data_IF_528998766317
#
_entry.id   IF_528998766317
#
_cell.length_a   1.000
_cell.length_b   1.000
_cell.length_c   1.000
_cell.angle_alpha   90.00
_cell.angle_beta   90.00
_cell.angle_gamma   90.00
#
_symmetry.space_group_name_H-M   'P 1'
#
loop_
_entity.id
_entity.type
_entity.pdbx_description
1 polymer ?
#
# COMPACT_ATOMS: atom_id res chain seq x y z
N UNK A 1 -3.65 -78.26 -51.98
CA UNK A 1 -4.24 -77.31 -51.55
C UNK A 1 -3.99 -76.19 -50.52
N UNK A 2 -3.81 -74.86 -50.65
CA UNK A 2 -3.15 -73.62 -49.49
C UNK A 2 -1.63 -73.30 -50.44
N UNK A 3 -2.55 -72.07 -51.16
CA UNK A 3 -1.93 -70.88 -51.24
C UNK A 3 -1.33 -70.38 -50.00
N UNK A 4 -0.41 -69.53 -49.24
CA UNK A 4 -0.01 -67.96 -48.79
C UNK A 4 0.47 -67.34 -49.16
N UNK A 5 0.27 -66.34 -49.48
CA UNK A 5 0.98 -65.11 -49.68
C UNK A 5 1.39 -64.14 -48.35
N UNK A 6 2.27 -63.71 -48.96
CA UNK A 6 3.17 -62.83 -47.68
C UNK A 6 2.95 -61.64 -48.58
N UNK A 7 2.38 -60.86 -48.04
CA UNK A 7 2.35 -59.18 -47.89
C UNK A 7 3.28 -58.75 -47.15
N UNK A 8 4.16 -57.95 -47.73
CA UNK A 8 5.01 -56.55 -47.83
C UNK A 8 4.03 -55.36 -47.10
N UNK A 9 3.91 -55.04 -46.14
CA UNK A 9 3.38 -53.48 -45.29
C UNK A 9 4.28 -52.53 -45.47
N UNK A 10 4.59 -52.06 -46.42
CA UNK A 10 5.54 -50.65 -46.07
C UNK A 10 4.81 -49.52 -44.91
N UNK A 11 5.69 -49.90 -43.82
CA UNK A 11 5.45 -48.30 -43.17
C UNK A 11 6.05 -46.98 -43.38
N UNK A 12 5.04 -46.02 -44.00
CA UNK A 12 5.75 -44.88 -44.02
C UNK A 12 5.85 -44.13 -43.02
N UNK A 13 6.86 -43.57 -42.58
CA UNK A 13 7.10 -42.92 -41.01
C UNK A 13 7.09 -41.57 -41.88
N UNK A 14 5.67 -40.74 -41.61
CA UNK A 14 5.41 -39.87 -41.51
C UNK A 14 6.09 -38.64 -40.21
N UNK A 15 7.19 -38.07 -40.39
CA UNK A 15 7.69 -37.55 -39.41
C UNK A 15 6.75 -35.84 -39.71
N UNK A 16 6.36 -35.37 -38.28
CA UNK A 16 5.62 -34.89 -37.65
C UNK A 16 6.42 -33.65 -37.03
N UNK A 17 6.68 -32.79 -37.74
CA UNK A 17 7.73 -31.21 -37.84
C UNK A 17 6.95 -30.37 -36.28
N UNK A 18 6.96 -30.87 -35.23
CA UNK A 18 6.73 -29.99 -33.93
C UNK A 18 7.41 -28.50 -34.39
N UNK A 19 6.64 -27.63 -34.90
CA UNK A 19 6.70 -26.14 -34.88
C UNK A 19 6.63 -26.02 -33.55
N UNK A 20 7.51 -25.86 -32.81
CA UNK A 20 8.07 -25.20 -31.33
C UNK A 20 7.41 -23.62 -31.43
N UNK A 21 6.22 -23.22 -30.99
CA UNK A 21 6.15 -21.88 -31.10
C UNK A 21 6.31 -21.33 -29.90
N UNK A 22 7.60 -20.55 -30.02
CA UNK A 22 8.24 -19.88 -29.19
C UNK A 22 7.23 -18.90 -28.53
N UNK A 23 6.52 -18.71 -27.81
CA UNK A 23 5.13 -17.50 -27.48
C UNK A 23 6.98 -17.13 -26.47
N UNK A 24 7.48 -16.21 -27.30
CA UNK A 24 8.31 -14.91 -26.72
C UNK A 24 7.09 -13.72 -26.29
N UNK A 25 7.13 -14.30 -24.73
CA UNK A 25 6.48 -12.86 -24.08
C UNK A 25 7.40 -11.95 -23.99
N UNK A 26 6.83 -10.84 -24.60
CA UNK A 26 7.74 -9.77 -24.33
C UNK A 26 8.38 -9.52 -23.17
N UNK A 27 9.70 -9.48 -22.95
CA UNK A 27 10.16 -9.56 -21.30
C UNK A 27 10.73 -7.91 -21.43
N UNK A 28 10.31 -6.87 -22.25
CA UNK A 28 10.55 -5.80 -22.54
C UNK A 28 10.21 -4.84 -22.54
N UNK A 29 8.87 -3.91 -22.21
CA UNK A 29 8.85 -2.87 -21.76
C UNK A 29 8.50 -2.56 -19.76
N UNK A 30 8.22 -3.35 -19.40
CA UNK A 30 7.88 -3.25 -17.77
C UNK A 30 8.67 -3.79 -16.42
N UNK A 31 8.75 -2.94 -15.45
CA UNK A 31 9.27 -3.22 -14.15
C UNK A 31 8.83 -3.70 -13.39
N UNK A 32 8.97 -4.44 -11.99
CA UNK A 32 8.59 -4.41 -10.85
C UNK A 32 9.47 -3.53 -9.59
N UNK A 33 9.18 -3.10 -9.16
CA UNK A 33 10.37 -2.29 -7.80
C UNK A 33 9.88 -3.05 -6.93
N UNK A 34 10.19 -3.53 -5.62
CA UNK A 34 9.96 -4.41 -4.74
C UNK A 34 11.34 -3.94 -3.34
N UNK A 35 11.08 -4.03 -2.59
CA UNK A 35 11.69 -3.92 -1.28
C UNK A 35 11.56 -4.19 0.19
N UNK A 36 12.01 -4.11 1.08
CA UNK A 36 11.37 -4.00 2.48
C UNK A 36 12.36 -3.05 3.15
N UNK A 37 11.41 -2.31 4.17
CA UNK A 37 11.70 -1.09 5.11
C UNK A 37 11.66 -1.35 6.32
N UNK A 38 13.10 -1.68 6.81
CA UNK A 38 13.25 -2.43 8.45
C UNK A 38 13.85 -1.33 9.20
N UNK A 39 13.63 -1.57 10.49
CA UNK A 39 14.16 -0.81 11.93
C UNK A 39 15.74 -1.68 11.97
N UNK A 40 16.68 -0.12 12.22
CA UNK A 40 18.09 -0.44 12.50
C UNK A 40 17.93 -0.20 13.41
N UNK A 41 17.98 -1.28 14.71
CA UNK A 41 18.30 -0.97 16.17
C UNK A 41 16.89 -1.76 16.82
N UNK A 42 17.46 -1.31 18.44
CA UNK A 42 15.90 -2.15 19.39
C UNK A 42 14.41 -1.57 18.73
N UNK A 43 13.86 -2.49 18.53
CA UNK A 43 12.32 -2.03 18.41
C UNK A 43 12.13 -1.36 19.44
N UNK A 44 11.84 -0.28 19.71
CA UNK A 44 11.02 0.60 20.79
C UNK A 44 9.32 -0.24 21.13
N UNK A 45 9.16 0.03 22.75
CA UNK A 45 8.42 -0.42 23.37
C UNK A 45 6.96 0.69 22.28
N UNK A 46 5.80 0.01 21.81
CA UNK A 46 4.11 0.52 22.11
C UNK A 46 4.28 2.10 23.20
N UNK A 47 4.27 2.99 22.78
CA UNK A 47 3.38 3.86 24.16
C UNK A 47 2.08 3.42 24.31
N UNK A 48 1.28 3.07 25.31
CA UNK A 48 -0.11 3.05 25.78
C UNK A 48 -0.59 4.88 25.56
N UNK A 49 -1.50 4.89 24.87
CA UNK A 49 -2.38 6.39 24.82
C UNK A 49 -3.42 5.96 25.41
N UNK A 50 -4.27 5.16 25.17
CA UNK A 50 -4.91 4.78 26.51
C UNK A 50 -5.43 3.67 27.04
N UNK A 51 -5.55 3.52 28.56
CA UNK A 51 -5.21 2.28 29.23
C UNK A 51 -6.68 1.91 29.06
N UNK A 52 -6.63 0.04 29.36
CA UNK A 52 -8.16 -0.22 29.48
C UNK A 52 -8.68 0.36 30.83
N UNK A 53 -9.45 0.18 30.81
CA UNK A 53 -10.42 0.81 31.85
C UNK A 53 -10.40 1.75 32.65
N UNK A 54 -9.85 2.78 31.71
CA UNK A 54 -9.13 4.36 32.18
C UNK A 54 -10.88 5.07 31.87
N UNK A 55 -11.68 5.25 33.01
CA UNK A 55 -12.73 6.33 32.68
C UNK A 55 -12.85 7.71 32.84
N UNK A 56 -11.62 7.98 32.63
CA UNK A 56 -11.71 9.28 32.65
C UNK A 56 -11.84 9.68 30.77
N UNK A 57 -11.20 8.57 29.99
CA UNK A 57 -11.31 9.37 28.49
C UNK A 57 -13.15 9.08 27.84
N UNK A 58 -12.99 9.55 27.41
CA UNK A 58 -14.57 9.97 26.66
C UNK A 58 -14.71 8.78 25.69
N UNK A 59 -16.48 8.38 25.98
CA UNK A 59 -16.54 7.14 25.36
C UNK A 59 -15.90 5.34 26.11
N UNK A 60 -15.54 5.63 27.37
CA UNK A 60 -14.40 4.75 27.88
C UNK A 60 -15.26 3.08 27.77
N UNK A 61 -16.36 3.07 27.66
CA UNK A 61 -16.99 1.67 27.48
C UNK A 61 -16.57 1.24 25.86
N UNK A 62 -16.11 1.90 25.35
CA UNK A 62 -15.58 1.86 23.62
C UNK A 62 -13.73 1.40 23.60
N UNK A 63 -13.73 3.05 23.92
CA UNK A 63 -12.28 3.57 23.53
C UNK A 63 -11.01 3.35 24.74
N UNK A 64 -11.87 2.49 25.32
CA UNK A 64 -10.84 2.19 26.53
C UNK A 64 -10.92 0.75 27.17
N UNK A 65 -11.80 -0.43 26.03
CA UNK A 65 -12.36 -1.71 26.37
C UNK A 65 -10.46 -2.75 26.55
N UNK A 66 -9.82 -2.12 25.94
CA UNK A 66 -8.36 -2.90 25.91
C UNK A 66 -7.81 -1.31 25.43
N UNK A 67 -6.09 -1.63 26.07
CA UNK A 67 -4.82 -1.03 25.66
C UNK A 67 -5.04 -0.57 24.21
N UNK A 68 -4.56 0.95 24.33
CA UNK A 68 -4.87 1.67 22.72
C UNK A 68 -3.31 1.53 22.35
N UNK A 69 -2.88 1.29 22.13
CA UNK A 69 -1.50 1.74 21.83
C UNK A 69 -1.17 2.62 20.49
N UNK A 70 0.66 3.54 20.61
CA UNK A 70 0.58 4.07 19.67
C UNK A 70 1.17 3.21 18.74
N UNK A 71 0.13 3.95 16.99
CA UNK A 71 0.29 3.24 15.84
C UNK A 71 1.48 3.77 15.15
N UNK A 72 1.64 5.22 15.69
CA UNK A 72 3.23 5.91 15.07
C UNK A 72 4.38 5.27 14.71
N UNK A 73 4.26 4.12 15.29
CA UNK A 73 5.30 3.19 14.66
C UNK A 73 5.00 1.63 14.91
N UNK A 74 4.54 1.30 14.12
CA UNK A 74 4.32 -0.31 13.99
C UNK A 74 5.84 -1.05 13.75
N UNK A 75 6.06 -2.12 14.15
CA UNK A 75 7.53 -2.49 13.65
C UNK A 75 7.03 -3.94 14.17
N UNK A 76 7.28 -4.77 12.94
CA UNK A 76 7.34 -6.21 13.15
C UNK A 76 8.52 -6.68 14.31
N UNK A 77 8.46 -7.71 15.03
CA UNK A 77 9.51 -7.83 15.87
C UNK A 77 10.73 -8.74 15.49
N UNK A 78 9.90 -9.85 14.36
CA UNK A 78 10.37 -10.47 13.85
C UNK A 78 11.71 -10.48 12.85
N UNK A 79 11.07 -9.58 11.47
CA UNK A 79 11.64 -9.25 10.58
C UNK A 79 11.66 -8.10 10.62
N UNK A 80 12.11 -7.22 11.92
CA UNK A 80 12.18 -5.68 12.19
C UNK A 80 11.10 -4.80 10.56
N UNK A 81 10.46 -5.53 10.28
CA UNK A 81 9.73 -4.34 8.99
C UNK A 81 8.89 -3.60 9.64
N UNK A 82 9.11 -2.44 9.16
CA UNK A 82 7.98 -0.50 9.23
C UNK A 82 6.96 -0.94 8.54
N UNK A 83 5.69 -1.04 8.70
CA UNK A 83 4.20 -0.93 8.13
C UNK A 83 4.20 0.53 7.98
N UNK A 84 2.94 1.32 7.49
CA UNK A 84 2.62 2.40 7.03
C UNK A 84 3.68 3.07 6.38
N UNK A 85 4.55 2.71 5.75
CA UNK A 85 5.35 3.06 4.98
C UNK A 85 4.81 3.78 3.53
N UNK A 86 4.87 4.68 2.79
CA UNK A 86 4.10 5.54 1.67
C UNK A 86 5.43 5.24 0.51
N UNK A 87 5.16 4.56 -0.39
CA UNK A 87 6.24 4.25 -1.81
C UNK A 87 5.53 4.93 -2.50
N UNK A 88 6.20 6.26 -3.33
CA UNK A 88 5.67 6.90 -4.47
C UNK A 88 6.73 7.30 -5.12
N UNK A 89 5.98 7.54 -6.40
CA UNK A 89 6.85 8.44 -7.71
C UNK A 89 6.30 9.87 -6.97
N UNK A 90 7.24 10.84 -7.14
CA UNK A 90 7.52 12.01 -7.29
C UNK A 90 6.51 12.63 -8.25
N UNK A 91 6.29 11.97 -9.40
CA UNK A 91 6.23 12.34 -10.58
C UNK A 91 5.62 10.99 -11.56
N UNK A 92 4.18 11.18 -12.40
CA UNK A 92 3.77 10.06 -12.98
C UNK A 92 5.08 9.95 -14.60
N UNK A 93 5.15 8.91 -14.54
CA UNK A 93 6.03 8.47 -15.20
C UNK A 93 5.64 8.59 -17.11
N UNK A 94 6.57 9.00 -18.29
CA UNK A 94 6.10 9.36 -19.43
C UNK A 94 4.89 8.28 -19.80
N UNK A 95 4.89 6.81 -19.52
CA UNK A 95 4.32 6.33 -19.56
C UNK A 95 3.34 5.38 -18.36
N UNK A 96 2.22 5.52 -18.45
CA UNK A 96 1.91 4.22 -17.86
C UNK A 96 0.76 3.15 -18.50
N UNK A 97 0.95 1.95 -17.87
CA UNK A 97 0.72 0.24 -18.37
C UNK A 97 -0.66 0.32 -18.82
N UNK A 98 -0.66 -0.21 -19.84
CA UNK A 98 -1.95 -0.23 -20.52
C UNK A 98 -3.05 -0.51 -19.67
N UNK A 99 -3.01 -1.56 -18.94
CA UNK A 99 -3.65 -1.99 -17.76
C UNK A 99 -4.28 -1.20 -16.56
N UNK A 100 -3.41 -0.32 -16.60
CA UNK A 100 -3.46 0.81 -15.54
C UNK A 100 -3.64 2.17 -15.90
N UNK A 101 -4.18 2.21 -17.31
CA UNK A 101 -4.89 3.56 -17.98
C UNK A 101 -5.61 4.05 -17.09
N UNK A 102 -7.19 3.09 -17.23
CA UNK A 102 -8.36 3.03 -16.75
C UNK A 102 -8.00 3.87 -15.23
N UNK A 103 -6.92 3.49 -14.58
CA UNK A 103 -6.86 3.96 -13.60
C UNK A 103 -6.98 3.08 -11.99
N UNK A 104 -6.54 3.17 -10.87
CA UNK A 104 -7.38 2.70 -9.92
C UNK A 104 -9.02 2.92 -9.35
N UNK A 105 -9.96 2.08 -9.75
CA UNK A 105 -11.17 1.95 -9.13
C UNK A 105 -11.58 0.80 -8.30
N UNK A 106 -10.87 0.44 -7.44
CA UNK A 106 -11.11 -0.17 -6.23
C UNK A 106 -11.38 0.73 -5.11
N UNK A 107 -12.78 0.41 -5.04
CA UNK A 107 -13.05 1.30 -3.17
C UNK A 107 -11.76 1.18 -2.17
N UNK A 108 -11.11 2.21 -1.50
CA UNK A 108 -9.98 2.27 -0.65
C UNK A 108 -11.51 2.81 0.50
N UNK A 109 -10.89 1.48 1.68
CA UNK A 109 -11.94 1.77 2.69
C UNK A 109 -11.31 2.13 4.06
N UNK A 110 -11.60 2.73 4.71
CA UNK A 110 -11.09 3.92 6.05
C UNK A 110 -11.96 3.60 7.12
N UNK A 111 -12.23 2.85 8.00
CA UNK A 111 -13.03 2.82 8.82
C UNK A 111 -12.10 3.14 10.63
N UNK A 112 -13.09 3.35 11.50
CA UNK A 112 -13.20 4.16 12.79
C UNK A 112 -13.49 2.89 13.49
N UNK A 113 -12.10 2.00 13.87
CA UNK A 113 -12.32 0.71 14.67
C UNK A 113 -11.01 0.68 15.93
N UNK A 114 -12.18 0.29 17.26
CA UNK A 114 -11.50 0.44 17.97
C UNK A 114 -10.74 1.74 18.75
N UNK A 115 -11.75 2.61 18.26
CA UNK A 115 -11.36 4.01 18.49
C UNK A 115 -10.09 4.80 17.94
N UNK A 116 -9.65 4.11 16.74
CA UNK A 116 -8.53 4.13 16.11
C UNK A 116 -8.92 4.37 14.61
N UNK A 117 -8.10 4.69 13.46
CA UNK A 117 -8.38 4.82 11.97
C UNK A 117 -7.66 2.94 11.80
N UNK A 118 -8.21 2.56 11.01
CA UNK A 118 -8.47 1.28 10.21
C UNK A 118 -8.24 0.94 8.85
N UNK A 119 -7.61 0.86 7.91
CA UNK A 119 -5.73 0.78 8.06
C UNK A 119 -5.85 2.56 8.51
N UNK A 120 -4.49 2.52 9.49
CA UNK A 120 -3.85 4.05 9.55
C UNK A 120 -3.31 5.20 8.38
N UNK A 121 -2.78 4.06 7.54
CA UNK A 121 -2.45 4.65 6.02
C UNK A 121 -2.82 4.32 4.98
N UNK A 122 -3.73 5.24 4.66
CA UNK A 122 -4.13 4.62 3.17
C UNK A 122 -3.36 5.68 2.25
N UNK A 123 -3.09 5.02 0.63
CA UNK A 123 -2.75 5.61 -0.80
C UNK A 123 -3.70 5.34 -1.63
N UNK A 124 -4.22 6.41 -2.26
CA UNK A 124 -4.94 6.12 -3.36
C UNK A 124 -4.59 7.11 -4.70
N UNK A 125 -4.74 6.80 -6.27
CA UNK A 125 -5.23 7.88 -7.16
C UNK A 125 -5.92 8.39 -6.78
N UNK A 126 -6.13 10.19 -7.97
CA UNK A 126 -6.90 10.97 -7.78
C UNK A 126 -8.13 10.11 -8.76
N UNK A 127 -9.01 10.58 -8.28
CA UNK A 127 -10.86 10.02 -8.79
C UNK A 127 -11.21 8.27 -8.02
N UNK A 128 -10.05 7.71 -7.17
CA UNK A 128 -10.09 6.53 -7.05
C UNK A 128 -11.12 6.65 -5.44
N UNK A 129 -12.37 6.18 -5.62
CA UNK A 129 -13.67 5.96 -4.40
C UNK A 129 -12.73 5.59 -2.76
N UNK A 130 -13.16 6.61 -2.09
CA UNK A 130 -12.82 6.07 -0.61
C UNK A 130 -14.03 6.05 -0.10
N UNK A 131 -14.22 4.96 0.68
CA UNK A 131 -15.43 4.81 1.66
C UNK A 131 -15.00 5.10 3.19
N UNK A 132 -15.57 5.89 4.31
CA UNK A 132 -14.85 6.32 5.14
C UNK A 132 -16.14 5.64 6.20
N UNK A 133 -15.32 4.45 6.91
CA UNK A 133 -16.54 3.69 7.62
C UNK A 133 -16.76 3.83 9.06
N UNK A 134 -17.81 3.35 10.33
CA UNK A 134 -17.72 4.12 11.73
C UNK A 134 -18.00 2.46 12.10
N UNK A 135 -17.20 1.44 12.36
CA UNK A 135 -17.14 0.35 12.72
C UNK A 135 -18.15 0.20 14.31
N UNK A 136 -17.58 1.12 14.64
CA UNK A 136 -17.55 1.03 16.24
C UNK A 136 -19.09 1.80 16.36
N UNK A 137 -19.25 1.60 18.03
CA UNK A 137 -20.08 1.60 18.68
C UNK A 137 -20.65 3.20 18.60
N UNK A 138 -19.44 4.13 18.53
CA UNK A 138 -19.68 5.40 19.11
C UNK A 138 -19.58 6.49 17.94
N UNK A 139 -19.57 8.09 18.08
CA UNK A 139 -19.51 8.12 17.03
C UNK A 139 -17.97 8.74 16.82
N UNK A 140 -17.46 9.21 15.51
CA UNK A 140 -16.19 9.67 15.55
C UNK A 140 -16.11 10.52 14.17
N UNK A 141 -15.26 11.53 13.86
CA UNK A 141 -15.15 12.29 12.77
C UNK A 141 -13.91 12.29 11.99
N UNK A 142 -13.84 12.28 10.86
CA UNK A 142 -12.79 12.60 9.86
C UNK A 142 -12.28 13.85 9.30
N UNK A 143 -11.70 14.21 9.73
CA UNK A 143 -10.80 15.80 9.68
C UNK A 143 -9.87 15.67 8.73
N UNK A 144 -9.58 15.72 7.80
CA UNK A 144 -8.63 15.73 6.63
C UNK A 144 -7.79 17.24 6.81
N UNK A 145 -6.22 17.49 6.42
CA UNK A 145 -5.26 18.60 6.62
C UNK A 145 -5.04 18.73 5.27
N UNK A 146 -5.32 18.25 4.07
CA UNK A 146 -4.43 18.04 2.95
C UNK A 146 -4.29 19.63 2.72
N UNK A 147 -3.25 19.94 1.25
CA UNK A 147 -2.47 21.18 0.70
C UNK A 147 -3.22 21.76 -0.33
N UNK A 148 -3.66 20.33 -1.63
CA UNK A 148 -4.68 20.61 -2.54
C UNK A 148 -5.99 20.18 -3.09
N UNK A 149 -6.28 19.31 -1.77
CA UNK A 149 -7.42 18.63 -1.65
C UNK A 149 -8.39 19.32 -0.50
N UNK A 150 -9.95 19.40 -1.08
CA UNK A 150 -10.54 20.52 0.11
C UNK A 150 -10.47 19.45 1.23
N UNK A 151 -10.21 20.19 2.41
CA UNK A 151 -10.10 19.81 3.47
C UNK A 151 -11.74 19.55 4.26
N UNK A 152 -11.79 18.36 4.26
CA UNK A 152 -13.28 18.23 5.61
C UNK A 152 -13.35 17.70 6.74
N UNK A 153 -14.30 17.89 7.24
CA UNK A 153 -14.18 17.39 9.24
C UNK A 153 -15.67 16.87 9.02
N UNK A 154 -15.86 15.68 9.07
CA UNK A 154 -17.56 15.49 9.31
C UNK A 154 -17.82 14.65 10.27
N UNK A 155 -18.97 14.53 10.86
CA UNK A 155 -19.05 13.06 11.58
C UNK A 155 -19.81 11.94 10.63
N UNK A 156 -18.61 11.12 11.35
CA UNK A 156 -19.63 9.28 11.10
C UNK A 156 -20.25 8.46 12.10
N UNK A 157 -21.46 8.64 11.53
CA UNK A 157 -22.50 7.55 12.64
C UNK A 157 -21.58 6.39 12.98
N UNK A 158 -22.09 6.63 14.72
CA UNK A 158 -21.84 4.89 14.68
C UNK A 158 -22.21 3.59 14.39
N UNK A 159 -21.52 2.32 13.97
CA UNK A 159 -22.29 1.39 12.87
C UNK A 159 -22.30 1.86 11.51
N UNK A 160 -21.96 2.68 11.03
CA UNK A 160 -21.96 3.42 9.59
C UNK A 160 -21.31 2.12 8.94
N UNK A 161 -21.68 0.75 8.35
CA UNK A 161 -20.73 0.46 7.13
C UNK A 161 -21.15 0.16 5.69
N UNK A 162 -21.98 1.44 6.02
CA UNK A 162 -21.94 1.84 4.42
C UNK A 162 -21.18 2.94 3.66
N UNK A 163 -20.68 3.73 4.68
CA UNK A 163 -19.62 4.28 4.60
C UNK A 163 -19.99 5.76 3.89
N UNK A 164 -19.33 6.99 4.30
CA UNK A 164 -19.62 8.40 3.90
C UNK A 164 -18.39 8.36 2.21
N UNK A 165 -18.62 8.86 1.22
CA UNK A 165 -18.05 8.74 -0.28
C UNK A 165 -16.95 9.64 -0.06
N UNK A 166 -15.74 9.37 -0.04
CA UNK A 166 -14.91 10.43 -0.39
C UNK A 166 -14.27 10.19 -1.61
N UNK A 167 -13.44 11.17 -2.15
CA UNK A 167 -12.30 11.10 -3.39
C UNK A 167 -11.05 12.03 -3.26
N UNK A 168 -9.87 12.00 -3.33
CA UNK A 168 -8.80 12.65 -4.16
C UNK A 168 -9.05 13.04 -5.14
N UNK A 169 -8.73 14.25 -5.47
CA UNK A 169 -8.93 15.04 -7.01
C UNK A 169 -7.44 15.47 -7.30
N UNK A 170 -6.30 15.31 -6.24
CA UNK A 170 -5.23 15.78 -6.98
C UNK A 170 -4.51 15.61 -6.24
N UNK A 171 -3.07 15.43 -7.08
CA UNK A 171 -1.78 15.03 -6.46
C UNK A 171 -1.18 15.53 -4.88
N UNK A 172 -0.75 15.02 -3.79
CA UNK A 172 -0.41 15.62 -2.48
C UNK A 172 1.19 15.28 -2.60
N UNK A 173 1.93 16.40 -2.48
CA UNK A 173 3.24 16.15 -1.96
C UNK A 173 3.92 15.71 -1.41
N UNK A 174 2.68 15.14 -0.20
CA UNK A 174 3.47 14.54 0.68
C UNK A 174 1.85 13.64 1.54
N UNK A 175 2.06 12.46 2.50
CA UNK A 175 0.88 12.22 2.81
C UNK A 175 0.42 13.45 3.93
N UNK A 176 -0.86 13.73 4.02
CA UNK A 176 -1.48 14.64 4.38
C UNK A 176 -2.21 13.73 6.10
N UNK A 177 -2.36 14.38 7.32
CA UNK A 177 -2.74 14.24 7.98
C UNK A 177 -4.48 13.80 8.20
N UNK A 178 -4.83 13.03 8.85
CA UNK A 178 -6.66 12.58 9.34
C UNK A 178 -6.47 12.65 10.94
N UNK A 179 -7.14 13.50 11.63
CA UNK A 179 -7.73 13.33 12.65
C UNK A 179 -9.21 12.84 13.30
N UNK A 180 -9.03 12.38 14.60
CA UNK A 180 -10.46 12.63 15.36
C UNK A 180 -10.52 13.91 15.96
N UNK A 181 -11.34 14.51 16.01
CA UNK A 181 -11.17 15.74 17.22
C UNK A 181 -12.24 15.72 18.34
N UNK A 182 -13.19 14.14 18.39
CA UNK A 182 -13.88 13.42 19.33
C UNK A 182 -13.32 12.98 20.25
N UNK A 183 -11.82 12.03 19.52
CA UNK A 183 -10.89 11.34 20.41
C UNK A 183 -9.41 11.78 19.82
N UNK A 184 -8.65 12.31 20.66
CA UNK A 184 -7.56 13.32 20.05
C UNK A 184 -6.59 12.26 19.85
N UNK A 185 -6.12 10.90 20.21
CA UNK A 185 -5.35 9.95 20.17
C UNK A 185 -5.38 9.22 18.82
N UNK A 186 -6.64 9.73 17.86
CA UNK A 186 -6.61 8.53 16.49
C UNK A 186 -6.24 9.67 15.51
N UNK A 187 -5.37 9.33 14.68
CA UNK A 187 -4.59 9.45 13.97
C UNK A 187 -4.29 8.74 12.80
N UNK A 188 -4.20 9.32 11.59
CA UNK A 188 -4.18 8.15 10.40
C UNK A 188 -3.51 9.78 9.03
N UNK A 189 -2.99 8.84 7.75
CA UNK A 189 -2.33 9.53 7.09
C UNK A 189 -2.84 9.33 5.47
N UNK A 190 -2.96 10.03 4.55
CA UNK A 190 -3.60 9.80 3.43
C UNK A 190 -2.62 9.96 2.89
N UNK A 191 -2.01 9.65 1.56
CA UNK A 191 -1.89 9.80 0.43
C UNK A 191 -2.94 9.80 -1.12
N UNK A 192 -2.69 11.06 -1.91
CA UNK A 192 -3.41 10.89 -3.12
C UNK A 192 -2.03 11.32 -4.14
N UNK A 193 -1.90 10.15 -4.92
CA UNK A 193 -1.07 9.81 -5.88
C UNK A 193 -2.49 10.45 -7.79
N UNK A 194 -1.56 11.08 -8.68
CA UNK A 194 -2.31 11.17 -9.40
C UNK A 194 -1.55 10.05 -11.05
N UNK A 195 -0.68 9.38 -10.68
CA UNK A 195 -0.62 7.99 -11.12
C UNK A 195 -0.66 6.98 -10.14
N UNK A 196 -0.56 5.61 -10.85
CA UNK A 196 -1.21 4.12 -10.23
C UNK A 196 0.02 3.88 -9.60
N UNK A 197 1.43 4.23 -9.76
CA UNK A 197 2.46 3.84 -8.66
C UNK A 197 2.51 4.18 -7.86
N UNK A 198 2.07 3.31 -6.42
CA UNK A 198 2.52 3.29 -4.82
C UNK A 198 2.11 2.29 -4.49
N UNK A 199 2.60 2.48 -3.08
CA UNK A 199 2.19 1.16 -2.49
C UNK A 199 2.16 1.50 -0.72
N UNK A 200 1.62 0.84 0.11
CA UNK A 200 1.98 0.97 1.50
C UNK A 200 2.13 -0.02 2.04
N UNK A 201 3.34 -0.29 2.81
CA UNK A 201 4.09 -1.37 4.00
C UNK A 201 3.18 -1.91 4.72
N UNK A 202 2.90 -3.05 4.42
CA UNK A 202 2.09 -4.19 5.29
C UNK A 202 3.21 -4.28 6.72
N UNK A 203 2.35 -5.07 7.43
CA UNK A 203 3.55 -5.47 9.18
C UNK A 203 5.10 -5.73 8.50
N UNK A 204 5.05 -6.35 7.40
CA UNK A 204 6.53 -7.02 7.92
C UNK A 204 7.23 -5.67 7.04
N UNK A 205 6.74 -4.93 6.51
CA UNK A 205 7.87 -3.44 6.17
C UNK A 205 7.71 -3.92 4.25
N UNK A 206 7.37 -5.19 4.02
CA UNK A 206 7.68 -5.30 2.51
C UNK A 206 6.49 -4.29 1.63
N UNK A 207 7.14 -3.89 0.54
CA UNK A 207 6.37 -3.18 -0.70
C UNK A 207 6.58 -3.93 -2.07
N UNK A 208 5.60 -3.66 -3.51
CA UNK A 208 5.96 -4.15 -4.23
C UNK A 208 5.21 -2.96 -5.00
N UNK A 209 5.38 -2.62 -6.27
CA UNK A 209 5.14 -1.19 -7.19
C UNK A 209 5.54 -2.33 -8.46
N UNK A 210 4.40 -2.86 -9.54
CA UNK A 210 4.45 -3.72 -10.62
C UNK A 210 4.24 -2.52 -11.94
N UNK A 211 5.11 -2.97 -13.00
CA UNK A 211 4.12 -2.47 -14.15
C UNK A 211 4.79 -1.09 -14.42
N UNK A 212 5.61 -0.36 -13.45
CA UNK A 212 6.44 0.89 -13.78
C UNK A 212 7.32 0.67 -14.94
N UNK A 213 7.43 1.50 -16.01
CA UNK A 213 8.50 1.64 -17.28
C UNK A 213 9.75 1.78 -17.27
N UNK A 214 9.75 -0.05 -17.77
CA UNK A 214 11.38 -0.01 -17.62
C UNK A 214 12.27 1.23 -18.67
N UNK A 215 13.30 0.87 -18.36
CA UNK A 215 14.40 2.33 -19.11
C UNK A 215 13.82 3.48 -18.98
N UNK A 216 12.96 3.79 -18.72
CA UNK A 216 12.75 5.46 -17.65
C UNK A 216 13.13 5.82 -16.60
N UNK A 217 13.73 6.90 -16.00
CA UNK A 217 14.46 7.05 -15.00
C UNK A 217 13.10 7.29 -14.23
N UNK A 218 12.53 7.42 -13.08
CA UNK A 218 11.86 7.36 -11.66
C UNK A 218 12.62 7.71 -10.52
N UNK A 219 11.86 8.54 -9.73
CA UNK A 219 12.22 9.40 -8.44
C UNK A 219 11.28 8.88 -7.22
N UNK A 220 11.55 8.02 -6.71
CA UNK A 220 11.16 7.29 -5.86
C UNK A 220 11.27 7.94 -4.13
N UNK A 221 10.26 8.22 -3.53
CA UNK A 221 10.05 8.69 -2.09
C UNK A 221 9.05 7.65 -0.91
N UNK A 222 9.58 7.64 -0.23
CA UNK A 222 9.05 6.61 0.90
C UNK A 222 9.49 7.66 2.14
N UNK A 223 8.18 7.57 2.81
CA UNK A 223 7.51 8.43 3.87
C UNK A 223 6.92 7.66 5.14
N UNK A 224 7.24 7.68 5.91
CA UNK A 224 6.78 7.45 7.58
C UNK A 224 6.30 8.45 8.23
N UNK A 225 5.35 8.19 9.50
CA UNK A 225 4.50 9.87 9.90
C UNK A 225 5.60 10.58 11.12
N UNK A 226 6.57 9.17 11.61
CA UNK A 226 7.33 9.77 12.64
C UNK A 226 8.66 10.53 12.24
N UNK A 227 9.13 9.65 11.09
CA UNK A 227 10.53 9.87 10.70
C UNK A 227 10.41 10.98 9.83
N UNK A 228 8.97 11.45 8.89
CA UNK A 228 9.43 12.14 7.27
C UNK A 228 9.65 11.31 6.68
N UNK A 229 10.59 11.81 5.32
CA UNK A 229 11.04 10.84 4.72
C UNK A 229 12.35 9.83 4.96
N UNK A 230 12.55 8.43 4.90
CA UNK A 230 12.99 7.07 5.58
C UNK A 230 14.10 7.72 4.79
N UNK A 231 14.37 7.73 3.73
CA UNK A 231 15.97 8.44 3.04
C UNK A 231 15.53 9.74 2.36
N UNK A 232 16.76 9.92 1.68
CA UNK A 232 16.74 11.00 0.56
C UNK A 232 16.12 10.24 -0.90
N UNK A 233 15.42 11.23 -1.60
CA UNK A 233 15.08 10.96 -3.41
C UNK A 233 15.21 9.74 -4.12
N UNK A 234 14.89 8.23 -3.93
CA UNK A 234 15.76 7.31 -5.08
C UNK A 234 16.08 7.87 -6.33
N UNK A 235 17.08 8.17 -6.97
CA UNK A 235 16.45 8.45 -8.73
C UNK A 235 17.23 6.93 -9.45
N UNK A 236 16.16 6.11 -9.83
CA UNK A 236 16.63 5.04 -10.55
C UNK A 236 16.16 4.88 -11.81
N UNK A 237 17.07 4.13 -12.74
CA UNK A 237 16.40 3.65 -14.19
C UNK A 237 15.98 2.12 -13.82
N UNK A 238 14.69 1.79 -14.00
CA UNK A 238 14.02 0.29 -14.28
C UNK A 238 14.50 -0.62 -15.25
N UNK A 239 14.78 -2.06 -14.94
CA UNK A 239 14.79 -2.79 -15.75
C UNK A 239 13.83 -3.21 -16.48
N UNK A 240 13.68 -4.13 -16.98
CA UNK A 240 11.99 -4.66 -17.37
C UNK A 240 13.01 -6.37 -16.12
N UNK A 241 11.43 -6.72 -15.68
CA UNK A 241 11.61 -7.72 -14.66
C UNK A 241 11.73 -7.29 -13.40
N UNK A 242 12.19 -7.91 -12.75
CA UNK A 242 12.59 -7.69 -11.17
C UNK A 242 13.66 -6.11 -10.60
N UNK A 243 13.30 -5.47 -9.95
CA UNK A 243 13.93 -4.67 -9.06
C UNK A 243 13.83 -4.18 -8.14
N UNK A 244 14.59 -5.46 -7.10
CA UNK A 244 14.39 -5.26 -5.83
C UNK A 244 15.64 -4.71 -5.15
N UNK A 245 15.43 -3.56 -4.07
CA UNK A 245 15.82 -3.02 -3.28
C UNK A 245 16.61 -3.76 -2.08
N UNK A 246 16.10 -4.58 -1.51
CA UNK A 246 16.59 -5.78 -0.58
C UNK A 246 15.97 -4.53 0.61
N UNK A 247 16.68 -5.12 1.65
CA UNK A 247 16.39 -4.50 3.05
C UNK A 247 17.01 -3.08 3.36
N UNK A 248 16.08 -1.76 3.27
CA UNK A 248 16.42 -0.46 3.07
C UNK A 248 16.28 0.04 5.01
N UNK A 249 17.67 0.11 5.81
CA UNK A 249 17.89 0.41 7.14
C UNK A 249 17.33 1.76 7.37
N UNK A 250 16.54 1.52 8.47
CA UNK A 250 16.24 3.49 9.00
C UNK A 250 16.88 2.96 10.37
N UNK A 251 17.50 3.81 10.75
CA UNK A 251 17.95 3.97 12.04
C UNK A 251 17.03 4.36 13.40
N UNK A 252 16.80 3.47 14.43
CA UNK A 252 16.04 4.26 15.49
C UNK A 252 15.75 5.27 15.63
N UNK A 253 17.04 6.24 15.59
CA UNK A 253 16.93 7.28 16.10
C UNK A 253 15.71 8.61 15.08
N UNK A 254 15.99 7.70 13.46
CA UNK A 254 15.01 8.42 12.86
C UNK A 254 13.75 9.37 13.65
N UNK A 255 13.08 7.97 14.56
CA UNK A 255 11.80 7.95 14.67
C UNK A 255 11.53 9.00 16.11
N UNK A 256 12.59 9.59 17.01
CA UNK A 256 12.74 10.29 18.12
C UNK A 256 12.37 11.73 17.81
N UNK A 257 12.24 12.13 16.58
CA UNK A 257 12.04 13.45 16.69
C UNK A 257 10.76 14.06 17.69
#
# INVERSE_FOLDING_TARGET
MKTLFRSFACFAISAAACLAVTTGANAADWGTLSGQIVLDGAVPDAKVLVRKGDSTVRDAAVCAKEDLLDQSLVVDPASKGIANVVIYLTKAPKSIHPDLKGGKTATVEFDNQTCLFVPRVIAVQTGQPIKVLNTDAVAHNVHTYSTKNTAVNFLVQPGNKTGVPLKGTEQERVPFKVTCDIHPWMLGHWMVCDHPYFAVTGADGKFTIENLPAGEEIEVRMWQERSGYVQKPAKMTLKAGANDLGAIKVPVASFNK
#
